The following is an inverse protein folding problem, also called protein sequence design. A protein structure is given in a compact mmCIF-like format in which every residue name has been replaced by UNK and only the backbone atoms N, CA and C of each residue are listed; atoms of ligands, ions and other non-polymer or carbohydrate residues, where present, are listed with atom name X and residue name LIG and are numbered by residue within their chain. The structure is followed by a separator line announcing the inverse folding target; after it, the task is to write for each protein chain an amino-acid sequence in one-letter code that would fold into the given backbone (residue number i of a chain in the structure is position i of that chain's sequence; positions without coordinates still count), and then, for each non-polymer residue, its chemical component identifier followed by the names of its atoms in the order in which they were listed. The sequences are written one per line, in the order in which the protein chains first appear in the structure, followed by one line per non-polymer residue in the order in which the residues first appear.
data_IF_164368029167
#
_entry.id   IF_164368029167
#
_cell.length_a   1.000
_cell.length_b   1.000
_cell.length_c   1.000
_cell.angle_alpha   90.00
_cell.angle_beta   90.00
_cell.angle_gamma   90.00
#
_symmetry.space_group_name_H-M   'P 1'
#
loop_
_entity.id
_entity.type
_entity.pdbx_description
1 polymer ?
#
# COMPACT_ATOMS: atom_id res chain seq x y z
N UNK A 1 19.25 18.81 -7.34
CA UNK A 1 19.60 18.71 -6.07
C UNK A 1 20.08 17.96 -5.14
N UNK A 2 20.60 17.88 -4.29
CA UNK A 2 20.72 16.80 -2.98
C UNK A 2 18.99 16.35 -2.48
N UNK A 3 19.06 15.17 -3.02
CA UNK A 3 17.66 14.61 -2.81
C UNK A 3 16.93 14.96 -1.12
N UNK A 4 17.95 14.78 -0.05
CA UNK A 4 17.41 15.24 1.30
C UNK A 4 16.79 17.06 1.23
N UNK A 5 17.42 17.59 0.73
CA UNK A 5 17.19 19.05 0.54
C UNK A 5 15.39 19.15 -0.06
N UNK A 6 15.27 18.70 -1.09
CA UNK A 6 14.12 18.61 -1.86
C UNK A 6 13.24 17.53 -0.90
N UNK A 7 13.55 16.73 -0.59
CA UNK A 7 12.73 16.11 0.66
C UNK A 7 12.41 16.95 1.72
N UNK A 8 13.47 17.71 2.03
CA UNK A 8 13.04 18.63 3.48
C UNK A 8 11.67 19.63 3.14
N UNK A 9 12.42 20.15 2.07
CA UNK A 9 11.45 21.42 1.46
C UNK A 9 10.10 20.82 1.08
N UNK A 10 9.90 19.85 0.52
CA UNK A 10 8.78 19.05 0.23
C UNK A 10 8.01 18.71 2.06
N UNK A 11 8.62 18.52 2.70
CA UNK A 11 8.05 17.86 3.96
C UNK A 11 7.66 19.42 4.87
N UNK A 12 8.52 20.42 4.26
CA UNK A 12 8.16 21.54 5.34
C UNK A 12 7.17 22.60 4.70
N UNK A 13 6.53 22.39 2.94
CA UNK A 13 5.58 22.77 2.52
C UNK A 13 4.41 22.47 2.83
N UNK A 14 4.13 20.88 3.34
CA UNK A 14 2.97 20.79 3.84
C UNK A 14 2.11 21.51 4.82
N UNK A 15 1.19 21.82 4.77
CA UNK A 15 0.21 22.31 5.52
C UNK A 15 -0.07 22.08 6.77
N UNK A 16 0.18 20.84 7.24
CA UNK A 16 -0.19 19.84 8.04
C UNK A 16 0.72 19.02 8.55
N UNK A 17 1.46 18.99 9.37
CA UNK A 17 3.02 18.88 10.43
C UNK A 17 2.60 16.83 9.62
N UNK A 18 3.21 16.56 8.88
CA UNK A 18 3.11 15.21 8.48
C UNK A 18 4.13 14.61 9.22
N UNK A 19 4.62 13.31 9.51
CA UNK A 19 4.97 11.98 9.48
C UNK A 19 6.03 11.79 8.94
N UNK A 20 7.32 11.80 8.96
CA UNK A 20 8.18 11.89 7.26
C UNK A 20 9.66 11.08 8.35
N UNK A 21 10.37 10.87 7.64
CA UNK A 21 12.20 9.75 7.39
C UNK A 21 12.72 11.14 8.07
N UNK A 22 13.25 10.97 9.67
CA UNK A 22 14.08 11.60 9.84
C UNK A 22 15.50 11.96 10.18
N UNK A 23 16.03 12.17 8.55
CA UNK A 23 17.31 12.07 7.77
C UNK A 23 18.40 12.70 9.07
N UNK A 24 18.02 13.87 9.79
CA UNK A 24 19.20 14.48 10.56
C UNK A 24 19.50 13.92 11.82
N UNK A 25 18.24 13.25 12.43
CA UNK A 25 18.48 11.76 13.71
C UNK A 25 19.10 10.62 12.64
N UNK A 26 18.68 10.24 11.91
CA UNK A 26 19.33 8.51 11.42
C UNK A 26 20.76 8.76 10.80
N UNK A 27 21.09 10.37 9.75
CA UNK A 27 21.97 10.42 10.09
C UNK A 27 23.38 10.87 10.80
N UNK A 28 22.80 11.28 11.85
CA UNK A 28 23.88 11.14 13.02
C UNK A 28 24.29 9.87 14.17
N UNK A 29 23.12 9.09 13.33
CA UNK A 29 23.70 7.25 14.18
C UNK A 29 24.54 6.85 13.27
N UNK A 30 24.31 6.71 11.74
CA UNK A 30 25.62 6.67 10.97
C UNK A 30 27.16 7.38 11.30
N UNK A 31 26.92 8.70 11.96
CA UNK A 31 28.23 9.77 11.37
C UNK A 31 28.73 9.03 13.12
N UNK A 32 28.01 8.98 14.36
CA UNK A 32 28.72 8.70 15.59
C UNK A 32 29.47 6.93 15.19
N UNK A 33 28.68 6.60 15.09
CA UNK A 33 29.39 5.07 14.46
C UNK A 33 31.04 5.21 13.95
N UNK A 34 30.84 5.97 12.76
CA UNK A 34 32.39 6.36 11.95
C UNK A 34 33.24 6.94 12.89
N UNK A 35 33.09 8.16 13.85
CA UNK A 35 33.68 8.55 14.99
C UNK A 35 34.25 7.57 15.53
N UNK A 36 33.28 6.84 16.24
CA UNK A 36 33.91 5.81 17.37
C UNK A 36 35.06 5.06 17.15
N UNK A 37 34.99 4.70 15.98
CA UNK A 37 35.96 3.47 14.79
C UNK A 37 37.16 4.46 14.47
N UNK A 38 36.95 5.27 14.28
CA UNK A 38 38.14 6.44 14.07
C UNK A 38 38.79 6.76 15.29
N UNK A 39 38.01 6.99 16.47
CA UNK A 39 39.23 7.01 17.76
C UNK A 39 40.00 6.23 18.43
N UNK A 40 39.40 4.58 18.22
CA UNK A 40 40.03 3.55 18.98
C UNK A 40 41.36 3.16 18.20
N UNK A 41 41.56 3.73 16.68
CA UNK A 41 42.30 3.44 16.19
C UNK A 41 43.68 4.84 16.40
N UNK A 42 43.55 5.54 17.45
CA UNK A 42 44.90 6.56 17.65
C UNK A 42 45.45 5.53 18.62
N UNK A 43 45.01 5.14 19.61
CA UNK A 43 45.52 4.40 20.59
C UNK A 43 46.72 2.99 20.08
N UNK A 44 46.68 2.69 18.75
CA UNK A 44 47.55 1.30 18.07
C UNK A 44 47.48 1.73 16.81
N UNK A 45 48.88 1.99 16.59
CA UNK A 45 49.51 3.33 15.64
C UNK A 45 49.66 2.43 14.11
N UNK A 46 48.31 1.40 13.83
CA UNK A 46 48.59 0.15 12.95
C UNK A 46 47.44 1.01 11.57
N UNK A 47 47.74 1.60 10.42
CA UNK A 47 46.91 2.67 9.36
C UNK A 47 46.83 1.32 8.11
N UNK A 48 45.54 0.95 9.19
CA UNK A 48 44.47 0.36 8.81
C UNK A 48 42.54 0.81 8.24
N UNK A 49 43.04 1.37 7.19
CA UNK A 49 41.30 2.13 6.23
C UNK A 49 40.17 0.52 7.30
N UNK A 50 39.88 0.21 8.21
CA UNK A 50 39.35 -0.61 8.73
C UNK A 50 37.69 -0.24 9.03
N UNK A 51 37.16 -0.21 7.99
CA UNK A 51 35.34 0.15 7.89
C UNK A 51 34.94 -0.81 9.12
N UNK A 52 33.98 0.31 9.63
CA UNK A 52 32.92 -0.36 10.35
C UNK A 52 32.16 -2.06 9.94
N UNK A 53 32.11 -2.68 11.05
CA UNK A 53 32.01 -4.20 10.78
C UNK A 53 31.00 -4.42 9.61
N UNK A 54 30.76 -5.23 9.30
CA UNK A 54 29.04 -5.79 8.57
C UNK A 54 28.04 -5.89 9.48
N UNK A 55 28.40 -6.09 10.90
CA UNK A 55 26.77 -6.25 11.81
C UNK A 55 27.74 -4.83 13.05
N UNK A 56 27.18 -4.24 13.16
CA UNK A 56 26.97 -3.19 14.00
C UNK A 56 26.32 -3.39 15.03
N UNK A 57 26.34 -3.65 16.44
CA UNK A 57 24.88 -3.64 17.52
C UNK A 57 24.27 -2.71 17.24
N UNK A 58 25.13 -1.65 18.22
CA UNK A 58 24.75 -0.20 18.32
C UNK A 58 24.50 0.92 17.41
N UNK A 59 24.57 0.24 16.11
CA UNK A 59 23.53 0.56 15.05
C UNK A 59 22.79 0.66 14.86
N UNK A 60 22.43 -1.13 14.56
CA UNK A 60 21.45 -1.82 14.60
C UNK A 60 20.54 -1.66 15.57
N UNK A 61 20.95 -1.61 16.72
CA UNK A 61 19.82 -1.51 18.07
C UNK A 61 19.39 -0.16 18.13
N UNK A 62 19.72 0.77 17.24
CA UNK A 62 19.34 2.16 17.40
C UNK A 62 19.04 2.84 16.10
N UNK A 63 19.23 2.56 14.70
CA UNK A 63 18.98 2.58 13.71
C UNK A 63 17.61 2.22 13.12
N UNK A 64 17.09 0.52 13.32
CA UNK A 64 16.33 0.12 12.63
C UNK A 64 15.03 0.29 13.55
N UNK A 65 15.38 0.61 14.68
CA UNK A 65 14.18 0.26 15.93
C UNK A 65 13.62 1.93 15.24
N UNK A 66 14.53 2.61 15.60
CA UNK A 66 14.39 4.11 14.86
C UNK A 66 13.85 4.46 13.90
N UNK A 67 14.14 3.92 12.87
CA UNK A 67 13.74 3.53 11.78
C UNK A 67 11.45 3.29 11.53
N UNK A 68 11.99 1.98 11.72
CA UNK A 68 10.96 1.62 12.10
C UNK A 68 9.61 2.12 12.60
N UNK A 69 9.53 2.68 13.89
CA UNK A 69 8.76 4.04 14.23
C UNK A 69 8.06 4.93 13.53
N UNK A 70 9.33 5.42 12.61
CA UNK A 70 9.17 6.58 11.64
C UNK A 70 8.49 5.94 10.71
N UNK A 71 8.56 4.71 10.11
CA UNK A 71 7.81 3.99 8.51
C UNK A 71 6.32 3.77 9.38
N UNK A 72 6.12 3.17 10.42
CA UNK A 72 5.06 2.92 11.45
C UNK A 72 4.24 4.38 11.20
N UNK A 73 4.80 5.44 11.63
CA UNK A 73 3.87 6.26 11.64
C UNK A 73 3.89 7.17 10.31
N UNK A 74 4.50 7.06 9.39
CA UNK A 74 3.80 7.21 7.64
C UNK A 74 2.95 6.47 7.55
N UNK A 75 2.89 5.17 7.49
CA UNK A 75 2.18 4.13 6.99
C UNK A 75 1.10 4.78 7.70
N UNK A 76 0.55 4.52 9.10
CA UNK A 76 -0.39 4.94 10.13
C UNK A 76 -1.21 6.22 9.57
N UNK A 77 -0.45 7.21 9.29
CA UNK A 77 -0.76 8.78 8.91
C UNK A 77 -1.50 8.35 7.44
N UNK A 78 -1.03 7.49 6.63
CA UNK A 78 -0.78 7.48 5.12
C UNK A 78 -2.54 6.73 5.08
N UNK A 79 -2.43 5.75 5.87
CA UNK A 79 -3.93 5.03 5.67
C UNK A 79 -4.89 5.54 6.51
N UNK A 80 -4.75 6.21 7.44
CA UNK A 80 -6.04 7.35 8.29
C UNK A 80 -6.69 7.84 7.17
N UNK A 81 -5.87 8.90 6.61
CA UNK A 81 -5.92 9.80 5.62
C UNK A 81 -6.33 9.44 4.79
N UNK A 82 -6.12 8.57 3.64
CA UNK A 82 -5.93 7.78 2.33
C UNK A 82 -7.64 7.09 2.77
N UNK A 83 -8.10 6.42 3.95
CA UNK A 83 -9.08 5.88 4.24
C UNK A 83 -10.28 6.68 4.05
N UNK A 84 -9.99 7.94 4.81
CA UNK A 84 -11.18 9.26 5.13
C UNK A 84 -11.48 9.58 3.65
N UNK A 85 -10.38 10.05 3.06
CA UNK A 85 -10.79 10.52 1.83
C UNK A 85 -11.62 9.80 0.87
N UNK A 86 -11.27 8.42 1.08
CA UNK A 86 -11.88 7.49 -0.18
C UNK A 86 -13.26 7.05 0.90
N UNK A 87 -13.56 7.07 1.96
CA UNK A 87 -14.93 7.09 2.17
C UNK A 87 -15.85 8.17 2.10
N UNK A 88 -15.08 9.37 2.44
CA UNK A 88 -16.04 10.38 1.82
C UNK A 88 -16.53 10.43 0.22
N UNK A 89 -15.76 10.33 -0.61
CA UNK A 89 -15.71 9.99 -2.33
C UNK A 89 -16.74 8.89 -2.50
N UNK A 90 -16.95 7.86 -1.75
CA UNK A 90 -17.23 6.74 -2.18
C UNK A 90 -19.12 6.97 -1.62
N UNK A 91 -18.89 7.51 -0.20
CA UNK A 91 -20.22 8.05 0.30
C UNK A 91 -21.37 8.39 -0.42
N UNK A 92 -22.34 7.76 -1.02
CA UNK A 92 -23.64 7.86 -1.16
C UNK A 92 -25.21 8.17 -0.10
N UNK A 93 -25.97 8.32 -0.66
CA UNK A 93 -27.14 8.87 -0.16
C UNK A 93 -27.09 8.68 1.43
N UNK A 94 -27.62 8.10 2.42
CA UNK A 94 -27.66 8.85 3.39
C UNK A 94 -26.13 8.35 4.27
N UNK A 95 -25.38 7.66 3.96
CA UNK A 95 -24.29 8.28 4.76
C UNK A 95 -23.29 9.02 4.02
N UNK A 96 -23.36 9.98 3.09
CA UNK A 96 -22.87 11.03 2.31
C UNK A 96 -23.62 12.26 3.71
N UNK A 97 -24.85 11.85 4.10
CA UNK A 97 -25.97 12.86 4.27
C UNK A 97 -25.32 12.93 6.09
N UNK A 98 -24.80 11.37 6.69
CA UNK A 98 -24.45 11.55 8.07
C UNK A 98 -23.06 12.11 8.00
N UNK A 99 -22.12 12.37 6.98
CA UNK A 99 -21.35 12.50 7.10
C UNK A 99 -21.16 14.31 6.90
N UNK A 100 -21.84 14.58 6.05
CA UNK A 100 -21.99 15.97 5.86
C UNK A 100 -22.95 16.62 7.50
N UNK A 101 -23.75 15.92 8.04
CA UNK A 101 -23.98 16.50 9.70
C UNK A 101 -22.77 16.02 10.57
N UNK A 102 -22.22 15.63 10.90
CA UNK A 102 -20.77 15.25 11.61
C UNK A 102 -19.53 16.18 11.33
N UNK A 103 -19.50 16.82 10.30
CA UNK A 103 -17.98 17.48 9.77
C UNK A 103 -18.48 18.75 9.16
N UNK A 104 -18.22 19.75 9.58
CA UNK A 104 -17.98 21.02 8.90
C UNK A 104 -17.17 20.73 7.80
N UNK A 105 -17.89 20.46 6.23
CA UNK A 105 -17.33 20.26 4.86
C UNK A 105 -16.76 21.31 4.70
N UNK A 106 -15.24 21.32 4.86
CA UNK A 106 -14.27 22.02 3.96
C UNK A 106 -13.20 21.58 3.11
N UNK A 107 -14.06 21.99 1.89
CA UNK A 107 -13.33 21.30 0.76
C UNK A 107 -14.54 21.30 -0.88
N UNK A 108 -14.32 21.71 -1.42
CA UNK A 108 -14.68 21.51 -3.04
C UNK A 108 -14.37 20.11 -3.38
N UNK A 109 -15.02 19.72 -4.41
CA UNK A 109 -14.37 18.57 -4.76
C UNK A 109 -12.95 18.56 -5.30
N UNK A 110 -12.84 19.90 -5.96
CA UNK A 110 -11.50 19.96 -6.26
C UNK A 110 -9.87 19.66 -4.91
N UNK A 111 -10.54 19.99 -4.12
CA UNK A 111 -9.96 19.81 -2.62
C UNK A 111 -9.62 18.48 -2.10
N UNK A 112 -10.39 17.90 -2.52
CA UNK A 112 -10.87 16.16 -2.42
C UNK A 112 -9.47 15.81 -3.76
N UNK A 113 -9.61 16.23 -4.66
CA UNK A 113 -8.75 15.61 -5.69
C UNK A 113 -7.04 16.23 -5.32
N UNK A 114 -7.34 16.98 -4.52
CA UNK A 114 -5.49 17.70 -4.79
C UNK A 114 -5.37 16.82 -3.55
N UNK A 115 -6.36 16.74 -2.14
CA UNK A 115 -5.72 15.96 -0.91
C UNK A 115 -5.33 14.39 -1.84
N UNK A 116 -5.77 13.79 -2.28
CA UNK A 116 -5.61 12.56 -2.96
C UNK A 116 -4.49 12.47 -3.76
N UNK A 117 -3.97 13.53 -4.38
CA UNK A 117 -2.64 13.92 -5.18
C UNK A 117 -1.54 13.87 -4.18
N UNK A 118 -1.53 15.07 -3.62
CA UNK A 118 -0.95 14.90 -2.24
C UNK A 118 -0.49 13.85 -1.19
N UNK A 119 -1.30 13.38 -1.06
CA UNK A 119 -0.73 11.68 -0.80
C UNK A 119 -0.51 10.59 -1.02
N UNK A 120 -0.46 10.66 -2.38
CA UNK A 120 0.55 9.97 -3.44
C UNK A 120 1.85 10.20 -3.48
N UNK A 121 1.53 11.24 -3.75
CA UNK A 121 3.05 12.33 -3.81
C UNK A 121 4.09 11.95 -2.51
N UNK A 122 3.33 11.89 -1.04
CA UNK A 122 3.64 11.59 -0.09
C UNK A 122 3.90 10.01 0.24
N UNK A 123 3.21 9.21 -0.26
CA UNK A 123 3.66 7.94 -0.13
C UNK A 123 4.99 7.72 -0.93
N UNK A 124 5.09 7.98 -2.39
CA UNK A 124 6.14 8.07 -2.79
C UNK A 124 7.02 8.48 -2.39
N UNK A 125 7.58 9.81 -2.21
CA UNK A 125 8.48 10.48 -1.43
C UNK A 125 9.04 9.86 -0.63
N UNK A 126 8.14 9.45 0.58
CA UNK A 126 8.47 8.63 1.96
C UNK A 126 9.06 7.50 1.03
N UNK A 127 8.98 6.51 0.45
CA UNK A 127 9.45 5.36 -0.12
C UNK A 127 10.76 5.73 -0.49
N UNK A 128 10.60 6.77 -1.58
CA UNK A 128 12.09 6.97 -1.73
C UNK A 128 12.79 7.29 -0.89
N UNK A 129 12.83 8.02 0.25
CA UNK A 129 13.52 8.52 1.29
C UNK A 129 14.14 6.91 2.22
N UNK A 130 13.19 6.23 2.58
CA UNK A 130 13.16 4.95 3.15
C UNK A 130 14.02 4.64 2.35
N UNK A 131 14.26 4.14 1.03
CA UNK A 131 14.93 3.56 0.21
C UNK A 131 16.87 4.12 0.53
N UNK A 132 16.43 5.16 0.07
CA UNK A 132 18.31 5.96 -0.09
C UNK A 132 18.21 6.04 1.71
N UNK A 133 17.78 6.15 2.64
CA UNK A 133 18.78 6.04 3.96
C UNK A 133 18.64 4.55 4.35
N UNK A 134 18.85 3.35 3.98
CA UNK A 134 18.55 2.06 3.84
C UNK A 134 20.00 1.86 3.25
N UNK A 135 19.97 2.32 1.87
CA UNK A 135 21.15 2.33 1.16
C UNK A 135 22.42 3.28 1.70
N UNK A 136 21.82 3.81 2.43
CA UNK A 136 23.21 4.51 2.88
C UNK A 136 23.60 3.95 3.84
N UNK A 137 23.02 3.23 4.83
CA UNK A 137 23.23 2.56 6.04
C UNK A 137 23.59 1.25 5.43
N UNK A 138 23.46 0.47 4.39
CA UNK A 138 24.64 -0.55 3.74
C UNK A 138 25.60 -0.09 3.14
N UNK A 139 25.78 1.59 2.59
CA UNK A 139 27.24 1.94 1.81
C UNK A 139 28.16 2.46 3.28
N UNK A 140 27.43 2.08 4.36
CA UNK A 140 28.07 2.90 5.64
C UNK A 140 29.28 2.02 6.21
N UNK A 141 27.82 0.56 6.50
CA UNK A 141 28.49 -0.38 7.24
C UNK A 141 28.80 -1.68 5.62
N UNK A 142 29.20 -1.49 4.85
CA UNK A 142 29.41 -2.37 3.72
C UNK A 142 28.84 -3.57 3.89
N UNK A 143 27.51 -3.43 4.02
CA UNK A 143 26.62 -4.73 4.80
C UNK A 143 25.59 -5.00 3.83
N UNK A 144 25.05 -5.77 3.83
CA UNK A 144 23.30 -5.83 3.32
C UNK A 144 22.17 -5.66 4.20
N UNK A 145 21.99 -5.16 5.66
CA UNK A 145 21.34 -5.27 6.64
C UNK A 145 19.85 -4.46 6.03
N UNK A 146 20.55 -3.28 5.50
CA UNK A 146 19.36 -1.94 5.38
C UNK A 146 18.59 -2.72 4.32
N UNK A 147 19.06 -3.97 3.00
CA UNK A 147 18.28 -4.25 2.24
C UNK A 147 17.54 -5.44 3.23
N UNK A 148 18.31 -6.20 4.09
CA UNK A 148 17.38 -7.40 4.36
C UNK A 148 16.45 -6.66 5.71
N UNK A 149 16.75 -5.45 5.98
CA UNK A 149 15.75 -4.71 6.83
C UNK A 149 14.43 -4.19 5.83
N UNK A 150 14.43 -3.65 4.92
CA UNK A 150 13.92 -3.61 3.39
C UNK A 150 12.41 -5.14 3.37
N UNK A 151 13.56 -6.03 2.73
CA UNK A 151 13.17 -7.40 2.81
C UNK A 151 11.89 -7.69 4.42
N UNK A 152 12.17 -7.50 5.61
CA UNK A 152 11.63 -7.67 6.47
C UNK A 152 10.20 -7.01 7.21
N UNK A 153 10.64 -5.24 6.07
CA UNK A 153 9.56 -4.64 6.32
C UNK A 153 8.44 -4.64 5.44
N UNK A 154 8.81 -5.23 4.22
CA UNK A 154 7.76 -6.11 3.49
C UNK A 154 6.53 -6.91 4.01
N UNK A 155 7.63 -8.20 4.44
CA UNK A 155 6.75 -9.06 5.57
C UNK A 155 6.05 -8.70 6.91
N UNK A 156 6.41 -7.15 7.29
CA UNK A 156 5.55 -6.73 8.50
C UNK A 156 4.45 -5.67 7.90
N UNK A 157 4.21 -5.57 6.53
CA UNK A 157 3.14 -4.70 5.85
C UNK A 157 3.35 -3.69 6.69
N UNK A 158 4.87 -2.77 6.53
CA UNK A 158 4.76 -1.58 7.04
C UNK A 158 5.96 -0.51 5.83
N UNK A 159 6.17 -1.14 4.93
CA UNK A 159 5.94 -0.64 3.25
C UNK A 159 5.21 0.22 2.52
N UNK A 160 4.84 1.42 2.74
CA UNK A 160 3.68 2.46 2.59
C UNK A 160 3.13 1.77 0.61
N UNK A 161 4.19 1.36 -0.01
CA UNK A 161 4.02 1.21 -1.55
C UNK A 161 3.09 -0.30 -1.55
N UNK A 162 2.97 -1.07 -0.56
CA UNK A 162 2.35 -1.89 -0.49
C UNK A 162 1.11 -2.01 0.25
N UNK A 163 0.32 -0.81 1.02
CA UNK A 163 -0.78 -0.61 1.43
C UNK A 163 -1.80 -0.10 0.26
N UNK A 164 -3.00 -1.01 0.57
CA UNK A 164 -4.36 -1.15 -0.36
C UNK A 164 -4.87 0.13 -0.69
N UNK A 165 -4.76 1.30 0.66
CA UNK A 165 -5.20 2.32 0.40
C UNK A 165 -4.21 3.04 -1.00
N UNK A 166 -3.05 2.84 -1.15
CA UNK A 166 -2.13 3.21 -1.94
C UNK A 166 -2.58 3.00 -3.66
N UNK A 167 -3.16 1.64 -3.77
CA UNK A 167 -3.92 1.18 -4.78
C UNK A 167 -5.29 1.88 -4.93
N UNK A 168 -5.79 1.67 -4.24
CA UNK A 168 -7.38 2.91 -4.34
C UNK A 168 -7.31 4.08 -4.62
N UNK A 169 -6.35 4.60 -4.10
CA UNK A 169 -5.88 6.64 -4.74
C UNK A 169 -5.35 6.65 -5.88
N UNK A 170 -4.50 5.82 -6.43
CA UNK A 170 -4.11 5.33 -7.68
C UNK A 170 -5.31 5.44 -8.64
N UNK A 171 -6.04 4.25 -8.26
CA UNK A 171 -7.26 4.16 -9.00
C UNK A 171 -8.31 5.17 -8.95
N UNK A 172 -9.03 5.85 -7.78
CA UNK A 172 -9.67 6.95 -7.98
C UNK A 172 -9.18 8.32 -9.12
N UNK A 173 -7.33 8.42 -8.68
CA UNK A 173 -7.00 9.43 -9.75
C UNK A 173 -7.22 9.64 -11.32
N UNK A 174 -7.14 7.90 -11.88
CA UNK A 174 -7.54 7.03 -13.05
C UNK A 174 -8.82 7.78 -13.73
N UNK A 175 -9.65 7.35 -12.74
CA UNK A 175 -11.18 7.03 -12.43
C UNK A 175 -11.78 8.86 -12.68
N UNK A 176 -11.02 9.78 -11.79
CA UNK A 176 -11.70 11.31 -11.73
C UNK A 176 -11.26 11.77 -13.49
N UNK A 177 -9.89 10.93 -13.80
CA UNK A 177 -9.33 11.83 -14.81
C UNK A 177 -9.93 11.90 -16.27
N UNK A 178 -10.69 10.55 -16.28
CA UNK A 178 -11.36 10.09 -17.28
C UNK A 178 -12.71 10.87 -17.21
N UNK A 179 -13.21 11.06 -15.97
CA UNK A 179 -14.65 11.54 -15.62
C UNK A 179 -14.47 13.19 -16.47
N UNK A 180 -13.53 13.65 -16.21
CA UNK A 180 -13.13 15.18 -16.99
C UNK A 180 -13.33 15.14 -18.31
N UNK A 181 -12.58 14.00 -18.48
CA UNK A 181 -12.07 14.28 -19.94
C UNK A 181 -13.44 13.95 -21.05
N UNK A 182 -14.43 13.12 -20.38
CA UNK A 182 -15.88 13.02 -21.12
C UNK A 182 -16.38 14.60 -20.58
N UNK A 183 -16.25 14.87 -19.75
CA UNK A 183 -17.00 16.19 -19.77
C UNK A 183 -16.37 17.74 -19.99
N UNK A 184 -15.64 17.33 -21.10
CA UNK A 184 -14.83 18.65 -21.65
C UNK A 184 -14.07 19.67 -20.72
N UNK A 185 -13.55 19.63 -19.42
CA UNK A 185 -12.94 19.76 -18.65
C UNK A 185 -11.37 19.39 -18.50
N UNK A 186 -10.57 20.96 -18.68
CA UNK A 186 -9.34 20.65 -19.29
C UNK A 186 -8.70 20.06 -17.64
N UNK A 187 -7.69 19.03 -18.23
CA UNK A 187 -6.96 18.05 -17.05
C UNK A 187 -6.20 19.18 -16.29
N UNK A 188 -6.38 18.82 -14.77
CA UNK A 188 -5.40 19.78 -14.06
C UNK A 188 -4.34 17.98 -13.67
N UNK A 189 -3.36 18.42 -14.50
CA UNK A 189 -2.54 18.19 -14.31
C UNK A 189 -1.40 16.80 -12.87
N UNK A 190 -2.14 15.78 -13.26
CA UNK A 190 -1.77 14.20 -12.61
C UNK A 190 -1.60 13.59 -13.47
N UNK A 191 -0.10 13.70 -14.03
CA UNK A 191 -0.02 12.83 -15.69
C UNK A 191 0.86 11.30 -14.58
N UNK A 192 0.71 10.92 -14.26
CA UNK A 192 2.00 10.16 -12.98
C UNK A 192 1.27 8.36 -12.87
N UNK A 193 -0.08 8.66 -13.06
CA UNK A 193 -0.57 7.19 -13.08
C UNK A 193 -1.73 6.90 -13.93
N UNK A 194 -1.27 5.83 -14.34
CA UNK A 194 -2.30 5.15 -15.69
C UNK A 194 -2.31 3.42 -15.48
N UNK A 195 -3.36 3.16 -16.43
CA UNK A 195 -3.50 1.42 -16.57
C UNK A 195 -2.61 0.84 -17.77
N UNK A 196 -1.87 0.14 -17.78
CA UNK A 196 -1.69 -0.35 -18.90
C UNK A 196 -1.63 -1.92 -19.03
N UNK A 197 -1.68 -2.30 -20.24
CA UNK A 197 -1.54 -3.90 -20.56
C UNK A 197 -0.78 -4.28 -21.17
N UNK A 198 0.41 -5.29 -20.16
CA UNK A 198 0.97 -6.24 -21.00
C UNK A 198 0.53 -7.73 -21.39
N UNK A 199 0.96 -8.27 -22.46
CA UNK A 199 -0.10 -9.66 -22.76
C UNK A 199 -1.52 -9.92 -22.63
N UNK A 200 -1.92 -8.39 -22.44
CA UNK A 200 -3.67 -8.98 -22.07
C UNK A 200 -3.66 -9.15 -20.86
N UNK A 201 -2.59 -8.82 -19.46
CA UNK A 201 -2.61 -8.70 -18.44
C UNK A 201 -2.71 -6.97 -17.81
N UNK A 202 -3.51 -6.86 -16.92
CA UNK A 202 -3.63 -5.22 -16.60
C UNK A 202 -2.68 -4.55 -15.41
N UNK A 203 -1.94 -3.90 -15.89
CA UNK A 203 -1.28 -3.05 -14.31
C UNK A 203 -1.91 -1.81 -14.47
N UNK A 204 -1.49 -1.61 -12.89
CA UNK A 204 -1.75 0.07 -12.58
C UNK A 204 -0.26 0.46 -12.04
N UNK A 205 0.44 1.36 -13.02
CA UNK A 205 1.60 2.18 -12.67
C UNK A 205 1.02 3.32 -12.63
N UNK A 206 2.21 3.69 -11.90
CA UNK A 206 2.44 5.13 -11.41
C UNK A 206 4.15 5.44 -11.66
N UNK A 207 4.17 6.59 -12.33
CA UNK A 207 5.83 7.08 -12.59
C UNK A 207 5.74 8.86 -12.18
N UNK A 208 6.70 8.97 -11.06
CA UNK A 208 7.03 10.04 -9.88
C UNK A 208 8.77 10.36 -10.19
N UNK A 209 8.58 11.37 -9.91
CA UNK A 209 10.31 12.48 -9.87
C UNK A 209 11.33 10.94 -9.57
N UNK A 210 12.35 11.36 -10.31
CA UNK A 210 13.48 10.81 -10.04
C UNK A 210 13.46 9.51 -10.55
N UNK A 211 12.19 8.88 -11.76
CA UNK A 211 12.26 7.89 -12.14
C UNK A 211 11.77 6.10 -11.75
N UNK A 212 11.41 6.51 -10.40
CA UNK A 212 10.52 5.55 -9.61
C UNK A 212 9.27 5.17 -10.48
N UNK A 213 8.90 4.31 -10.70
CA UNK A 213 7.73 3.22 -11.41
C UNK A 213 6.97 2.54 -10.27
N UNK A 214 5.96 2.76 -9.60
CA UNK A 214 5.63 1.48 -9.46
C UNK A 214 4.25 0.78 -10.10
N UNK A 215 4.63 -0.82 -10.08
CA UNK A 215 3.80 -1.14 -10.68
C UNK A 215 2.94 -2.24 -10.26
N UNK A 216 1.55 -1.98 -10.52
CA UNK A 216 0.89 -3.54 -9.38
C UNK A 216 0.12 -4.22 -10.36
N UNK A 217 0.81 -5.51 -10.04
CA UNK A 217 -0.30 -6.37 -11.14
C UNK A 217 -1.81 -6.78 -10.41
N UNK A 218 -2.51 -6.16 -11.65
CA UNK A 218 -4.04 -6.44 -11.47
C UNK A 218 -4.42 -8.22 -11.54
N UNK A 219 -3.20 -8.99 -11.75
CA UNK A 219 -3.84 -10.38 -11.86
C UNK A 219 -4.15 -11.30 -10.87
N UNK A 220 -5.67 -11.65 -10.53
CA UNK A 220 -5.64 -12.87 -9.19
C UNK A 220 -4.59 -13.97 -9.84
N UNK A 221 -3.57 -14.40 -8.63
CA UNK A 221 -2.42 -15.65 -8.70
C UNK A 221 -3.36 -16.78 -8.24
N UNK A 222 -5.05 -16.39 -7.90
CA UNK A 222 -5.57 -18.37 -8.23
C UNK A 222 -6.31 -18.48 -9.42
N UNK A 223 -6.94 -17.50 -9.65
CA UNK A 223 -7.72 -17.96 -10.74
C UNK A 223 -6.86 -17.52 -12.07
N UNK A 224 -5.84 -16.30 -12.06
CA UNK A 224 -4.85 -16.23 -13.41
C UNK A 224 -5.46 -15.25 -13.99
N UNK A 225 -6.68 -14.56 -13.93
CA UNK A 225 -7.30 -13.98 -14.41
C UNK A 225 -7.10 -12.23 -14.04
N UNK A 226 -7.81 -11.28 -14.79
CA UNK A 226 -8.11 -10.14 -14.13
C UNK A 226 -8.76 -10.12 -12.81
N UNK A 227 -8.54 -9.21 -11.62
CA UNK A 227 -9.20 -9.17 -10.43
C UNK A 227 -10.08 -9.04 -10.44
N UNK A 228 -10.94 -9.64 -10.06
CA UNK A 228 -12.33 -9.20 -9.88
C UNK A 228 -13.34 -9.02 -8.74
N UNK A 229 -14.22 -8.03 -8.38
CA UNK A 229 -14.68 -7.70 -7.33
C UNK A 229 -13.09 -7.71 -6.12
N UNK A 230 -12.09 -6.87 -6.20
CA UNK A 230 -10.98 -7.07 -5.69
C UNK A 230 -11.28 -6.95 -4.43
N UNK A 231 -10.06 -7.54 -3.73
CA UNK A 231 -10.08 -7.42 -2.16
C UNK A 231 -8.72 -7.52 -1.74
N UNK A 232 -8.18 -6.83 -0.87
CA UNK A 232 -6.41 -6.35 -0.48
C UNK A 232 -6.63 -7.22 1.19
N UNK A 233 -5.93 -8.19 1.20
CA UNK A 233 -5.46 -9.34 2.56
C UNK A 233 -4.88 -7.84 3.26
N UNK A 234 -4.76 -7.88 4.55
CA UNK A 234 -3.85 -7.28 5.38
C UNK A 234 -2.49 -7.35 4.94
N UNK A 235 -1.95 -8.62 4.52
CA UNK A 235 -0.35 -8.62 3.90
C UNK A 235 -0.25 -7.95 2.12
N UNK A 236 -1.34 -6.92 1.82
CA UNK A 236 -1.42 -6.33 0.91
C UNK A 236 -1.12 -7.29 -0.57
N UNK A 237 -1.62 -8.40 -0.60
CA UNK A 237 -1.72 -9.13 -1.66
C UNK A 237 -3.41 -9.46 -1.91
N UNK A 238 -3.55 -9.02 -3.47
CA UNK A 238 -4.50 -8.46 -3.99
C UNK A 238 -5.26 -9.83 -4.87
N UNK A 239 -7.13 -9.90 -4.41
CA UNK A 239 -7.08 -11.35 -5.07
C UNK A 239 -8.85 -11.20 -5.35
N UNK A 240 -9.43 -12.06 -6.15
CA UNK A 240 -11.14 -11.51 -6.14
C UNK A 240 -11.79 -11.93 -4.91
N UNK A 241 -12.68 -11.36 -4.84
CA UNK A 241 -13.45 -11.58 -3.58
C UNK A 241 -13.79 -13.29 -3.35
N UNK A 242 -14.35 -13.76 -4.31
CA UNK A 242 -14.34 -15.50 -4.17
C UNK A 242 -13.52 -16.00 -4.39
N UNK A 243 -12.45 -16.11 -5.13
CA UNK A 243 -10.68 -16.72 -4.85
C UNK A 243 -10.13 -16.46 -3.11
N UNK A 244 -10.42 -15.60 -2.49
CA UNK A 244 -10.06 -15.31 -1.42
C UNK A 244 -11.01 -15.80 -0.46
N UNK A 245 -12.21 -16.00 -0.68
CA UNK A 245 -13.15 -16.77 0.31
C UNK A 245 -12.81 -18.56 0.08
N UNK A 246 -12.95 -18.63 -1.48
CA UNK A 246 -12.21 -19.86 -1.48
C UNK A 246 -10.42 -20.63 -0.77
N UNK A 247 -10.12 -19.52 -0.66
CA UNK A 247 -8.42 -19.74 -0.25
C UNK A 247 -8.56 -19.87 1.43
N UNK A 248 -9.94 -19.06 2.19
CA UNK A 248 -10.10 -19.34 3.19
C UNK A 248 -10.63 -20.16 4.03
N UNK A 249 -10.99 -20.98 2.73
CA UNK A 249 -11.93 -22.01 3.19
C UNK A 249 -13.24 -21.50 4.08
N UNK A 250 -13.49 -20.30 3.54
CA UNK A 250 -15.25 -19.77 3.78
C UNK A 250 -16.49 -19.89 2.96
N UNK A 251 -17.26 -20.11 2.89
CA UNK A 251 -18.49 -19.66 1.93
C UNK A 251 -18.67 -18.21 1.95
N UNK A 252 -18.67 -17.92 0.28
CA UNK A 252 -18.97 -16.25 0.59
C UNK A 252 -19.86 -15.58 0.85
N UNK A 253 -20.93 -16.37 2.00
CA UNK A 253 -22.10 -15.68 2.50
C UNK A 253 -21.80 -15.41 3.52
N UNK A 254 -20.94 -16.41 4.17
CA UNK A 254 -20.17 -16.01 5.79
C UNK A 254 -19.08 -15.53 5.25
N UNK A 255 -18.64 -14.60 4.08
CA UNK A 255 -17.46 -13.70 4.35
C UNK A 255 -16.25 -13.90 4.51
N UNK A 256 -14.88 -13.23 4.59
CA UNK A 256 -14.17 -13.35 4.95
C UNK A 256 -13.67 -12.90 6.22
N UNK A 257 -14.50 -12.41 6.93
CA UNK A 257 -14.09 -12.13 8.34
C UNK A 257 -14.28 -13.74 9.38
N UNK A 258 -15.03 -14.56 8.61
CA UNK A 258 -16.17 -15.92 8.90
C UNK A 258 -13.90 -16.54 9.07
N UNK A 259 -13.25 -16.57 8.42
CA UNK A 259 -11.81 -16.86 7.81
C UNK A 259 -11.70 -17.03 9.34
N UNK A 260 -10.56 -18.53 9.72
CA UNK A 260 -10.21 -18.99 11.10
C UNK A 260 -8.41 -18.26 10.62
N UNK A 261 -8.17 -17.98 12.32
CA UNK A 261 -6.94 -17.20 12.42
C UNK A 261 -5.50 -17.99 11.68
N UNK A 262 -5.52 -18.98 11.43
CA UNK A 262 -4.84 -20.15 11.03
C UNK A 262 -4.53 -20.21 9.88
N UNK A 263 -5.66 -19.56 8.72
CA UNK A 263 -5.68 -19.67 7.42
C UNK A 263 -4.69 -18.28 7.01
N UNK A 264 -4.13 -18.87 5.73
CA UNK A 264 -2.55 -18.42 5.28
C UNK A 264 -2.92 -17.71 3.77
N UNK A 265 -2.70 -16.64 3.44
CA UNK A 265 -2.59 -16.02 2.12
C UNK A 265 -1.78 -16.78 1.36
N UNK A 266 -2.10 -17.18 0.06
CA UNK A 266 -1.45 -18.20 -0.70
C UNK A 266 -0.35 -17.62 -1.82
N UNK A 267 -0.32 -16.30 -1.25
CA UNK A 267 0.78 -16.42 -2.11
C UNK A 267 2.33 -15.89 -1.17
N UNK A 268 2.38 -15.40 -0.10
CA UNK A 268 2.95 -14.98 1.19
C UNK A 268 3.15 -16.39 2.39
N UNK A 269 2.14 -16.80 2.08
CA UNK A 269 2.05 -17.81 3.62
C UNK A 269 1.65 -17.36 4.94
N UNK A 270 1.29 -16.07 5.33
CA UNK A 270 1.00 -15.58 6.24
C UNK A 270 0.04 -16.11 6.86
N UNK A 271 -0.17 -16.01 7.76
CA UNK A 271 -1.67 -16.45 8.66
C UNK A 271 -2.35 -15.48 9.36
N UNK A 272 -3.71 -15.29 9.44
CA UNK A 272 -4.52 -14.45 9.70
C UNK A 272 -4.61 -13.25 9.17
N UNK A 273 -4.61 -13.29 7.72
CA UNK A 273 -4.36 -11.99 6.55
C UNK A 273 -5.71 -11.63 6.18
N UNK A 274 -6.81 -12.72 6.49
CA UNK A 274 -8.54 -12.40 6.01
C UNK A 274 -9.18 -11.46 7.14
N UNK A 275 -8.86 -11.08 8.78
CA UNK A 275 -9.82 -10.71 8.64
C UNK A 275 -10.11 -8.89 8.77
N UNK A 276 -9.19 -8.19 8.80
CA UNK A 276 -8.32 -6.78 8.21
C UNK A 276 -8.85 -7.09 6.67
N UNK A 277 -8.80 -7.75 5.79
CA UNK A 277 -9.07 -7.27 4.57
C UNK A 277 -9.63 -6.21 4.39
N UNK A 278 -9.30 -5.25 2.72
CA UNK A 278 -9.81 -4.13 2.14
C UNK A 278 -10.72 -4.61 0.89
N UNK A 279 -12.05 -4.13 0.45
CA UNK A 279 -12.58 -4.25 -0.74
C UNK A 279 -12.30 -2.97 -1.27
N UNK A 280 -11.30 -2.97 -2.49
CA UNK A 280 -10.58 -2.08 -3.26
C UNK A 280 -11.83 -1.74 -4.23
N UNK A 281 -12.79 -0.50 -3.66
CA UNK A 281 -13.72 0.01 -4.65
C UNK A 281 -13.75 0.79 -5.84
N UNK A 282 -12.70 1.81 -5.74
CA UNK A 282 -12.10 2.57 -7.07
C UNK A 282 -11.36 1.43 -7.85
N UNK A 283 -10.96 0.56 -7.72
CA UNK A 283 -10.03 -0.11 -8.35
C UNK A 283 -11.07 -1.46 -9.05
N UNK A 284 -12.33 -1.89 -8.61
CA UNK A 284 -13.17 -2.61 -9.38
C UNK A 284 -13.88 -1.49 -10.17
N UNK A 285 -13.91 -0.23 -9.76
CA UNK A 285 -14.84 0.93 -10.89
C UNK A 285 -13.95 0.38 -12.22
N UNK A 286 -11.94 0.98 -11.84
CA UNK A 286 -11.58 1.20 -13.11
C UNK A 286 -11.82 0.02 -13.64
N UNK A 287 -11.14 -1.38 -13.57
CA UNK A 287 -11.40 -2.49 -14.24
C UNK A 287 -12.14 -2.78 -15.17
N UNK A 288 -13.54 -1.98 -14.17
CA UNK A 288 -15.02 -2.84 -15.33
C UNK A 288 -15.21 -1.75 -16.03
N UNK A 289 -14.35 -0.44 -16.21
CA UNK A 289 -14.62 0.59 -17.11
C UNK A 289 -13.38 0.22 -18.36
N UNK A 290 -12.56 -0.05 -17.97
CA UNK A 290 -11.31 -0.53 -18.75
C UNK A 290 -11.38 -2.14 -19.66
N UNK A 291 -12.03 -2.63 -18.82
CA UNK A 291 -12.49 -4.20 -19.48
C UNK A 291 -13.45 -4.27 -19.36
N UNK A 292 -14.44 -3.79 -20.04
CA UNK A 292 -16.19 -3.56 -19.61
C UNK A 292 -16.39 -5.22 -20.30
N UNK A 293 -16.25 -5.79 -21.74
CA UNK A 293 -16.51 -6.82 -22.33
C UNK A 293 -15.90 -8.05 -20.84
N UNK A 294 -14.84 -8.16 -20.72
CA UNK A 294 -14.18 -8.93 -20.01
C UNK A 294 -15.71 -8.79 -18.51
N UNK A 295 -15.65 -8.11 -18.02
CA UNK A 295 -16.05 -7.59 -16.88
C UNK A 295 -17.78 -8.22 -16.23
N UNK A 296 -18.23 -7.84 -17.50
CA UNK A 296 -19.68 -8.60 -18.17
C UNK A 296 -19.79 -9.80 -18.28
N UNK A 297 -18.84 -10.58 -18.55
CA UNK A 297 -18.70 -11.88 -19.07
C UNK A 297 -18.44 -12.50 -17.64
N UNK A 298 -17.38 -12.07 -17.06
CA UNK A 298 -17.35 -12.35 -15.32
C UNK A 298 -18.22 -12.16 -14.73
N UNK A 299 -19.07 -11.10 -14.71
CA UNK A 299 -20.06 -10.65 -13.37
C UNK A 299 -21.53 -11.97 -13.94
N UNK A 300 -21.77 -12.22 -14.91
CA UNK A 300 -22.57 -13.36 -15.40
C UNK A 300 -22.15 -14.75 -14.82
N UNK A 301 -21.05 -15.21 -14.94
CA UNK A 301 -20.67 -16.32 -14.96
C UNK A 301 -20.46 -16.49 -12.86
N UNK A 302 -19.81 -15.16 -12.04
CA UNK A 302 -20.20 -15.62 -10.84
C UNK A 302 -21.03 -15.20 -10.37
N UNK A 303 -22.05 -14.16 -10.37
CA UNK A 303 -23.25 -14.80 -10.36
C UNK A 303 -24.31 -15.91 -9.95
N UNK A 304 -24.10 -17.14 -11.35
CA UNK A 304 -24.46 -18.16 -11.06
C UNK A 304 -24.11 -19.06 -9.98
N UNK A 305 -22.44 -19.03 -9.84
CA UNK A 305 -21.53 -19.62 -8.78
C UNK A 305 -21.93 -19.44 -7.45
N UNK A 306 -22.36 -17.67 -7.22
CA UNK A 306 -22.52 -17.20 -6.31
C UNK A 306 -24.11 -17.41 -5.60
N UNK A 307 -24.87 -18.03 -6.23
CA UNK A 307 -26.14 -18.25 -6.27
C UNK A 307 -26.28 -19.87 -5.85
N UNK A 308 -25.18 -20.28 -6.63
CA UNK A 308 -25.07 -21.81 -6.47
C UNK A 308 -24.60 -22.15 -4.85
N UNK A 309 -23.60 -21.54 -4.56
CA UNK A 309 -22.52 -21.57 -3.12
C UNK A 309 -23.81 -20.98 -2.45
N UNK A 310 -24.72 -20.33 -2.26
CA UNK A 310 -25.71 -19.62 -1.30
C UNK A 310 -26.38 -20.54 -1.10
N UNK A 311 -27.10 -20.77 -2.18
CA UNK A 311 -28.01 -22.64 -2.31
C UNK A 311 -27.02 -23.50 -1.26
N UNK A 312 -26.00 -23.99 -1.40
CA UNK A 312 -25.42 -25.38 -0.90
C UNK A 312 -24.95 -24.98 0.65
N UNK A 313 -24.49 -23.70 0.49
CA UNK A 313 -24.57 -22.88 2.34
C UNK A 313 -25.70 -22.88 3.28
N UNK A 314 -26.95 -22.61 2.74
CA UNK A 314 -28.06 -22.98 3.36
C UNK A 314 -28.87 -24.26 3.55
N UNK A 315 -28.80 -25.40 2.33
CA UNK A 315 -29.21 -26.70 2.47
C UNK A 315 -27.76 -27.49 3.63
N UNK A 316 -26.74 -27.18 3.49
CA UNK A 316 -25.68 -27.71 4.33
C UNK A 316 -26.50 -27.00 6.02
N UNK A 317 -26.95 -26.00 6.06
CA UNK A 317 -27.04 -25.60 7.58
C UNK A 317 -28.41 -25.92 7.84
N UNK A 318 -29.05 -26.46 7.01
CA UNK A 318 -30.18 -26.78 6.85
C UNK A 318 -30.21 -28.20 7.80
N UNK A 319 -29.36 -28.50 7.48
CA UNK A 319 -28.91 -30.46 7.28
C UNK A 319 -28.73 -30.49 9.01
N UNK A 320 -27.36 -29.53 8.78
CA UNK A 320 -26.91 -29.55 10.79
C UNK A 320 -28.16 -29.22 11.30
N UNK A 321 -29.13 -28.61 11.39
CA UNK A 321 -29.67 -28.13 11.74
C UNK A 321 -30.78 -29.15 12.08
N UNK A 322 -31.94 -29.92 11.06
CA UNK A 322 -32.39 -31.04 11.12
C UNK A 322 -32.00 -32.26 11.95
N UNK A 323 -30.19 -32.45 12.02
CA UNK A 323 -29.11 -33.58 12.09
C UNK A 323 -29.56 -34.82 11.14
N UNK A 324 -29.53 -34.56 10.26
CA UNK A 324 -29.12 -35.56 8.86
C UNK A 324 -28.04 -35.56 8.60
#
# INVERSE_FOLDING_TARGET
MKFRKKYQEYMQGQEKKLPGVGFKKLKKILKNCRREFQSKNDVHGVLHNQTCPQHCPVCDGTFFPSLLKEMSDIVGCFNERAQKLLELHLASGFRKYFIWFKGKLQGSHVALIQEGKDLVNYALINAVAIRKILKKYDKVHFSKQGQAFKSQAQSMHIEILQSPWLCELMAFHINLRETKVKSGMTPASFEGCYLTFNDGKPFLSCELFDSVKLDIDLTCSICLDTVFDPVSLTCGHIFCYMCACSAASVSIVNGLKAAEPKEKCPLCREAGVYEGFVHLDELSILVRRSCSEYWEQRLLMERAERVRQAKEHWESQCQAFVGV
#
